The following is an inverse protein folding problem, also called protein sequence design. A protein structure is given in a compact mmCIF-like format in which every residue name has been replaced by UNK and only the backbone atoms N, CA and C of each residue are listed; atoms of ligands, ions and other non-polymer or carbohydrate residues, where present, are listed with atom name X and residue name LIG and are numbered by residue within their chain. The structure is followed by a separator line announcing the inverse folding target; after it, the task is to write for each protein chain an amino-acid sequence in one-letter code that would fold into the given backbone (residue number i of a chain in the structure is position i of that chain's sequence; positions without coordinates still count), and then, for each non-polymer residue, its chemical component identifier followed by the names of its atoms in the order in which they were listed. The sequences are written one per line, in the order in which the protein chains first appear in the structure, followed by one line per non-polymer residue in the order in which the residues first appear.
data_IF_401579179943
#
_entry.id   IF_401579179943
#
_cell.length_a   1.000
_cell.length_b   1.000
_cell.length_c   1.000
_cell.angle_alpha   90.00
_cell.angle_beta   90.00
_cell.angle_gamma   90.00
#
_symmetry.space_group_name_H-M   'P 1'
#
loop_
_entity.id
_entity.type
_entity.pdbx_description
1 polymer ?
#
# COMPACT_ATOMS: atom_id res chain seq x y z
N UNK A 1 43.78 29.54 40.69
CA UNK A 1 42.16 30.57 40.08
C UNK A 1 42.89 31.56 38.90
N UNK A 2 43.96 31.93 38.54
CA UNK A 2 43.94 32.47 37.36
C UNK A 2 44.37 31.57 36.24
N UNK A 3 44.55 30.19 36.28
CA UNK A 3 44.22 29.59 35.17
C UNK A 3 42.89 29.35 34.94
N UNK A 4 41.85 28.89 35.56
CA UNK A 4 40.64 28.81 36.17
C UNK A 4 39.84 29.70 35.32
N UNK A 5 40.06 30.88 35.54
CA UNK A 5 39.57 31.94 34.78
C UNK A 5 40.19 31.76 33.65
N UNK A 6 41.23 31.81 33.06
CA UNK A 6 41.72 31.65 31.61
C UNK A 6 41.08 30.75 31.14
N UNK A 7 40.93 29.68 31.45
CA UNK A 7 40.27 28.55 30.98
C UNK A 7 38.56 28.90 30.62
N UNK A 8 38.11 29.44 31.51
CA UNK A 8 36.67 30.35 31.74
C UNK A 8 36.24 31.14 30.69
N UNK A 9 37.53 32.06 30.82
CA UNK A 9 37.04 32.97 29.14
C UNK A 9 37.87 32.43 27.55
N UNK A 10 38.43 31.65 27.56
CA UNK A 10 38.49 30.66 26.26
C UNK A 10 37.48 29.59 25.63
N UNK A 11 36.90 28.99 27.17
CA UNK A 11 35.44 27.91 26.48
C UNK A 11 34.49 29.27 26.34
N UNK A 12 34.37 30.25 26.63
CA UNK A 12 32.97 31.42 26.95
C UNK A 12 33.39 32.03 25.40
N UNK A 13 34.63 31.92 24.56
CA UNK A 13 35.03 32.74 23.37
C UNK A 13 34.66 31.71 22.43
N UNK A 14 34.98 30.41 22.87
CA UNK A 14 34.29 29.09 22.26
C UNK A 14 33.24 28.64 21.62
N UNK A 15 32.31 29.05 22.71
CA UNK A 15 30.81 28.83 22.89
C UNK A 15 30.13 30.02 21.72
N UNK A 16 30.13 31.51 22.22
CA UNK A 16 29.99 32.17 21.31
C UNK A 16 30.37 32.18 19.92
N UNK A 17 31.70 31.96 19.72
CA UNK A 17 31.90 31.82 17.97
C UNK A 17 31.15 30.65 17.52
N UNK A 18 30.82 29.18 18.06
CA UNK A 18 30.44 28.39 17.79
C UNK A 18 28.70 28.98 17.67
N UNK A 19 28.13 29.74 18.45
CA UNK A 19 26.46 30.07 18.91
C UNK A 19 26.63 31.23 17.28
N UNK A 20 27.47 31.92 16.76
CA UNK A 20 27.99 32.45 15.43
C UNK A 20 27.54 31.94 14.43
N UNK A 21 28.51 30.70 14.41
CA UNK A 21 28.70 29.85 12.96
C UNK A 21 27.20 29.23 13.34
N UNK A 22 26.61 28.83 14.08
CA UNK A 22 25.15 28.28 14.08
C UNK A 22 24.53 29.07 13.52
N UNK A 23 24.42 30.48 14.13
CA UNK A 23 23.58 31.70 13.54
C UNK A 23 23.34 32.11 12.28
N UNK A 24 24.81 31.84 11.51
CA UNK A 24 25.04 31.91 10.36
C UNK A 24 24.96 30.99 9.47
N UNK A 25 25.01 29.60 9.66
CA UNK A 25 24.56 28.27 9.24
C UNK A 25 22.70 28.34 9.12
N UNK A 26 22.50 28.92 9.84
CA UNK A 26 20.98 28.97 10.22
C UNK A 26 20.46 29.82 8.89
N UNK A 27 20.93 31.01 9.16
CA UNK A 27 20.97 32.28 7.60
C UNK A 27 20.75 31.89 6.64
N UNK A 28 21.91 30.92 6.62
CA UNK A 28 22.25 30.22 5.39
C UNK A 28 21.37 29.22 5.12
N UNK A 29 20.49 28.68 5.76
CA UNK A 29 19.78 27.45 5.47
C UNK A 29 18.20 28.04 5.10
N UNK A 30 17.98 29.39 5.80
CA UNK A 30 16.65 29.96 5.52
C UNK A 30 17.07 30.41 4.10
N UNK A 31 17.89 31.43 3.82
CA UNK A 31 18.01 31.82 2.54
C UNK A 31 18.08 30.47 0.93
N UNK A 32 18.40 29.46 1.28
CA UNK A 32 18.17 28.45 1.07
C UNK A 32 17.10 27.67 0.78
N UNK A 33 15.83 27.85 1.70
CA UNK A 33 14.55 27.71 1.92
C UNK A 33 14.06 28.82 0.92
N UNK A 34 14.31 30.35 0.75
CA UNK A 34 13.65 31.15 0.57
C UNK A 34 13.96 30.85 -1.10
N UNK A 35 14.87 30.18 -0.99
CA UNK A 35 15.28 30.14 -3.03
C UNK A 35 14.67 28.94 -3.35
N UNK A 36 13.94 28.02 -2.46
CA UNK A 36 13.46 26.82 -3.05
C UNK A 36 11.91 27.59 -3.44
N UNK A 37 11.63 28.18 -2.05
CA UNK A 37 10.25 28.92 -2.12
C UNK A 37 10.26 29.62 -3.75
N UNK A 38 10.64 30.72 -3.59
CA UNK A 38 10.85 31.10 -5.23
C UNK A 38 10.84 30.75 -6.74
N UNK A 39 11.41 29.68 -6.28
CA UNK A 39 11.84 28.71 -7.98
C UNK A 39 10.50 27.97 -8.02
N UNK A 40 9.46 27.73 -7.05
CA UNK A 40 8.11 27.09 -6.97
C UNK A 40 6.79 27.66 -6.69
N UNK A 41 7.08 29.17 -6.18
CA UNK A 41 6.12 30.00 -5.64
C UNK A 41 5.16 30.14 -7.43
N UNK A 42 5.08 29.95 -8.55
CA UNK A 42 4.95 29.94 -9.35
C UNK A 42 3.60 29.11 -9.48
N UNK A 43 4.10 27.88 -9.04
CA UNK A 43 2.54 26.79 -8.88
C UNK A 43 2.04 26.93 -8.14
N UNK A 44 0.37 27.04 -8.70
CA UNK A 44 -0.48 26.59 -7.67
C UNK A 44 -0.68 26.34 -6.41
N UNK A 45 -0.93 26.69 -5.14
CA UNK A 45 -1.20 25.66 -4.49
C UNK A 45 -1.42 26.48 -3.00
N UNK A 46 -1.93 25.82 -1.83
CA UNK A 46 -2.13 26.59 -0.77
C UNK A 46 -1.23 27.49 -0.17
N UNK A 47 -1.46 28.56 0.84
CA UNK A 47 -0.47 29.48 1.19
C UNK A 47 0.04 28.86 2.72
N UNK A 48 1.91 28.71 3.01
CA UNK A 48 2.30 28.27 3.52
C UNK A 48 1.53 28.59 4.93
N UNK A 49 1.82 27.86 5.71
CA UNK A 49 1.41 27.57 7.30
C UNK A 49 2.46 28.61 8.24
N UNK A 50 3.65 28.47 7.59
CA UNK A 50 5.27 28.99 8.25
C UNK A 50 5.77 28.58 6.78
N UNK A 51 6.96 29.53 6.92
CA UNK A 51 8.09 30.22 6.15
C UNK A 51 9.27 28.86 6.44
N UNK A 52 9.84 28.00 7.18
CA UNK A 52 10.28 26.82 7.58
C UNK A 52 9.49 25.69 7.34
N UNK A 53 8.11 25.48 8.14
CA UNK A 53 7.66 24.19 8.04
C UNK A 53 6.65 23.93 6.90
N UNK A 54 6.60 25.21 6.28
CA UNK A 54 5.67 24.83 5.01
C UNK A 54 4.25 24.46 5.17
N UNK A 55 3.71 23.05 4.99
CA UNK A 55 2.21 23.18 5.32
C UNK A 55 2.09 21.63 6.29
N UNK A 56 3.46 21.61 6.55
CA UNK A 56 3.36 20.43 7.98
C UNK A 56 2.12 20.73 8.78
N UNK A 57 2.14 21.87 9.71
CA UNK A 57 1.04 22.39 10.33
C UNK A 57 -0.59 22.15 9.99
N UNK A 58 -1.18 22.26 8.75
CA UNK A 58 -2.16 21.44 7.95
C UNK A 58 -2.34 20.66 7.62
N UNK A 59 -1.22 20.10 7.31
CA UNK A 59 -0.90 18.43 6.94
C UNK A 59 -1.24 17.16 8.20
N UNK A 60 -0.76 18.32 9.51
CA UNK A 60 -0.60 17.55 10.60
C UNK A 60 -1.77 17.82 11.40
N UNK A 61 -2.70 19.10 11.62
CA UNK A 61 -4.24 18.73 11.84
C UNK A 61 -4.78 18.50 11.12
N UNK A 62 -4.89 17.95 9.64
CA UNK A 62 -6.22 17.40 8.59
C UNK A 62 -5.63 15.43 8.86
N UNK A 63 -4.57 15.16 9.40
CA UNK A 63 -4.27 13.80 10.07
C UNK A 63 -4.93 14.07 11.13
N UNK A 64 -5.04 14.76 12.08
CA UNK A 64 -6.05 14.67 13.95
C UNK A 64 -7.56 14.71 13.37
N UNK A 65 -7.78 15.51 12.12
CA UNK A 65 -8.89 15.82 11.67
C UNK A 65 -9.35 14.61 10.66
N UNK A 66 -8.98 14.08 9.64
CA UNK A 66 -9.27 13.59 8.26
C UNK A 66 -9.03 11.96 8.79
N UNK A 67 -8.08 11.62 10.05
CA UNK A 67 -7.01 10.42 9.96
C UNK A 67 -5.98 10.26 9.06
N UNK A 68 -6.43 10.90 8.15
CA UNK A 68 -5.41 10.53 6.86
C UNK A 68 -5.45 12.05 6.30
N UNK A 69 -3.82 12.60 5.53
CA UNK A 69 -3.79 13.92 4.62
C UNK A 69 -4.18 13.95 3.53
N UNK A 70 -4.52 12.76 3.04
CA UNK A 70 -5.11 12.11 1.27
C UNK A 70 -6.18 13.53 1.22
N UNK A 71 -7.23 13.49 2.30
CA UNK A 71 -8.06 14.33 2.39
C UNK A 71 -8.17 16.01 1.92
N UNK A 72 -7.14 16.39 2.47
CA UNK A 72 -6.65 17.49 3.03
C UNK A 72 -5.77 18.10 1.24
N UNK A 73 -5.41 16.80 0.22
CA UNK A 73 -5.06 16.73 -1.08
C UNK A 73 -5.82 16.99 -1.85
N UNK A 74 -7.11 16.26 -1.62
CA UNK A 74 -8.15 16.43 -2.17
C UNK A 74 -8.88 17.85 -2.27
N UNK A 75 -9.25 18.30 -1.55
CA UNK A 75 -9.60 19.92 -1.25
C UNK A 75 -9.01 20.73 -1.79
N UNK A 76 -7.65 20.90 -1.60
CA UNK A 76 -6.50 21.53 -2.11
C UNK A 76 -6.29 20.94 -4.01
N UNK A 77 -6.83 19.91 -4.17
CA UNK A 77 -6.52 19.65 -5.29
C UNK A 77 -8.02 20.14 -5.99
N UNK A 78 -9.11 20.28 -5.80
CA UNK A 78 -10.43 21.11 -6.01
C UNK A 78 -10.48 22.82 -6.05
N UNK A 79 -9.72 23.05 -4.96
CA UNK A 79 -9.38 24.55 -4.69
C UNK A 79 -8.18 25.56 -5.78
N UNK A 80 -7.40 24.66 -5.81
CA UNK A 80 -6.35 25.38 -6.49
C UNK A 80 -5.97 24.57 -7.87
N UNK A 81 -6.58 23.55 -8.57
CA UNK A 81 -6.43 22.67 -10.14
C UNK A 81 -5.40 21.58 -9.68
N UNK A 82 -5.32 21.14 -11.22
CA UNK A 82 -4.76 19.46 -11.05
C UNK A 82 -3.47 19.78 -10.62
N UNK A 83 -2.82 20.35 -10.57
CA UNK A 83 -1.24 20.86 -10.01
C UNK A 83 -0.81 21.56 -8.85
N UNK A 84 -0.50 20.96 -8.12
CA UNK A 84 -0.42 21.71 -6.58
C UNK A 84 1.15 21.46 -6.00
N UNK A 85 1.22 22.60 -5.46
CA UNK A 85 2.38 22.64 -4.65
C UNK A 85 2.54 22.27 -3.37
N UNK A 86 3.20 21.41 -2.70
CA UNK A 86 3.59 21.26 -0.98
C UNK A 86 4.50 21.34 -0.85
N UNK A 87 4.87 22.48 0.26
CA UNK A 87 6.08 22.60 0.82
C UNK A 87 6.35 22.00 2.27
N UNK A 88 7.53 21.16 2.30
CA UNK A 88 7.83 21.11 3.78
C UNK A 88 9.26 21.39 3.85
N UNK A 89 9.71 22.09 5.03
CA UNK A 89 11.00 22.28 5.12
C UNK A 89 11.61 22.94 3.73
N UNK A 90 12.76 22.37 3.30
CA UNK A 90 13.55 22.93 2.13
C UNK A 90 12.80 21.47 0.92
N UNK A 91 12.00 20.81 1.24
CA UNK A 91 11.80 20.15 0.22
C UNK A 91 10.11 20.19 -0.45
N UNK A 92 10.26 20.40 -1.30
CA UNK A 92 8.95 20.98 -2.73
C UNK A 92 8.13 19.52 -3.10
N UNK A 93 7.24 18.95 -3.03
CA UNK A 93 6.29 17.74 -4.07
C UNK A 93 4.85 18.13 -4.39
N UNK A 94 4.93 17.79 -6.04
CA UNK A 94 3.70 18.39 -6.55
C UNK A 94 2.90 17.37 -6.31
N UNK A 95 1.50 17.64 -6.23
CA UNK A 95 0.17 16.59 -6.24
C UNK A 95 -0.28 16.95 -7.52
N UNK A 96 -0.41 15.78 -8.45
CA UNK A 96 -0.90 16.20 -9.43
C UNK A 96 -2.22 14.92 -9.56
N UNK A 97 -3.26 15.85 -9.97
CA UNK A 97 -4.35 14.84 -10.54
C UNK A 97 -4.95 15.51 -12.24
N UNK A 98 -3.98 15.38 -13.29
CA UNK A 98 -4.36 15.47 -14.25
C UNK A 98 -4.16 14.58 -14.79
N UNK A 99 -5.27 13.37 -15.78
CA UNK A 99 -5.14 12.38 -16.47
C UNK A 99 -4.10 11.85 -17.30
N UNK A 100 -3.19 12.76 -18.17
CA UNK A 100 -2.95 13.06 -19.26
C UNK A 100 -1.07 12.87 -18.57
N UNK A 101 -1.18 13.56 -17.49
CA UNK A 101 0.03 13.73 -16.66
C UNK A 101 0.38 12.30 -15.96
N UNK A 102 -0.42 11.78 -15.68
CA UNK A 102 -1.05 10.41 -14.92
C UNK A 102 -0.27 9.40 -16.14
N UNK A 103 -1.18 9.05 -17.04
CA UNK A 103 -0.57 8.45 -18.40
C UNK A 103 0.83 8.61 -18.60
N UNK A 104 1.56 9.77 -18.49
CA UNK A 104 2.56 10.24 -19.10
C UNK A 104 3.66 9.88 -17.77
N UNK A 105 3.45 10.26 -16.78
CA UNK A 105 4.22 10.02 -15.78
C UNK A 105 4.48 8.76 -15.58
N UNK A 106 3.39 7.46 -15.09
CA UNK A 106 3.96 6.39 -15.02
C UNK A 106 3.84 5.51 -16.18
N UNK A 107 3.41 5.75 -17.29
CA UNK A 107 3.92 4.67 -18.57
C UNK A 107 5.01 4.99 -19.21
N UNK A 108 5.90 6.08 -19.22
CA UNK A 108 7.18 6.59 -19.53
C UNK A 108 8.07 5.28 -18.44
N UNK A 109 9.04 5.16 -19.26
CA UNK A 109 10.13 4.87 -18.76
C UNK A 109 11.44 6.28 -17.87
N UNK A 110 11.10 7.35 -18.55
CA UNK A 110 11.95 8.24 -18.26
C UNK A 110 12.35 8.35 -16.69
N UNK A 111 11.05 8.61 -16.22
CA UNK A 111 10.69 8.94 -14.63
C UNK A 111 10.63 7.74 -14.01
N UNK A 112 11.67 8.09 -12.72
CA UNK A 112 12.05 7.20 -12.13
C UNK A 112 11.36 7.60 -10.97
N UNK A 113 11.14 6.52 -9.91
CA UNK A 113 10.31 6.41 -8.07
C UNK A 113 10.95 7.28 -7.91
N UNK A 114 10.58 8.42 -6.97
CA UNK A 114 11.20 9.47 -6.08
C UNK A 114 12.20 9.15 -4.91
N UNK A 115 13.54 9.37 -5.04
CA UNK A 115 14.50 8.70 -4.44
C UNK A 115 14.17 9.06 -3.25
N UNK A 116 13.82 10.26 -2.36
CA UNK A 116 13.33 11.02 -1.15
C UNK A 116 12.35 9.73 -0.30
N UNK A 117 11.25 9.81 -1.02
CA UNK A 117 10.37 8.63 -0.04
C UNK A 117 10.57 7.61 -0.23
N UNK A 118 10.98 6.57 -1.73
CA UNK A 118 11.45 5.27 -1.45
C UNK A 118 12.67 5.08 -0.35
N UNK A 119 13.54 5.80 -0.36
CA UNK A 119 14.67 6.02 0.35
C UNK A 119 13.83 5.47 2.08
N UNK A 120 13.13 6.70 2.26
CA UNK A 120 12.39 6.15 3.95
C UNK A 120 12.00 4.37 3.96
N UNK A 121 11.77 3.87 2.87
CA UNK A 121 11.77 2.33 2.43
C UNK A 121 12.30 1.42 2.41
N UNK A 122 13.52 2.16 2.17
CA UNK A 122 15.09 1.19 1.71
C UNK A 122 15.39 1.22 3.24
N UNK A 123 15.34 1.86 4.21
CA UNK A 123 15.72 1.36 6.01
C UNK A 123 14.77 2.27 6.63
N UNK A 124 14.07 1.14 7.19
CA UNK A 124 13.37 2.01 8.81
C UNK A 124 14.15 1.95 9.74
N UNK A 125 13.92 3.12 10.85
CA UNK A 125 14.83 3.05 12.05
C UNK A 125 16.36 2.16 12.04
N UNK A 126 17.09 2.69 10.84
CA UNK A 126 18.36 2.00 10.56
C UNK A 126 18.76 1.32 10.09
N UNK A 127 17.66 0.09 10.36
CA UNK A 127 17.65 -1.05 9.90
C UNK A 127 17.19 -1.24 8.58
N UNK A 128 17.91 -2.00 7.22
CA UNK A 128 17.40 -2.41 6.33
C UNK A 128 16.39 -3.09 6.25
N UNK A 129 15.17 -2.70 5.20
CA UNK A 129 13.72 -2.84 5.72
C UNK A 129 13.10 -4.14 3.98
N UNK A 130 13.20 -2.48 2.96
CA UNK A 130 13.00 -3.18 1.44
C UNK A 130 14.14 -3.04 0.62
N UNK A 131 15.30 -2.44 1.17
CA UNK A 131 16.52 -2.53 0.69
C UNK A 131 16.67 -1.92 -1.14
N UNK A 132 16.78 -2.77 -1.73
CA UNK A 132 16.77 -2.58 -2.96
C UNK A 132 15.90 -3.51 -3.80
N UNK A 133 15.10 -4.16 -3.20
CA UNK A 133 13.70 -4.70 -3.88
C UNK A 133 13.46 -4.12 -4.71
N UNK A 134 12.49 -4.44 -5.39
CA UNK A 134 11.47 -4.31 -6.82
C UNK A 134 10.60 -2.67 -6.49
N UNK A 135 10.53 -2.32 -4.92
CA UNK A 135 9.61 -1.45 -4.63
C UNK A 135 10.23 0.09 -4.39
N UNK A 136 11.39 -0.50 -4.09
CA UNK A 136 12.02 0.31 -3.56
C UNK A 136 13.50 0.90 -4.77
N UNK A 137 13.98 0.22 -5.27
CA UNK A 137 14.50 0.47 -6.26
C UNK A 137 14.97 1.05 -7.26
N UNK A 138 15.44 2.44 -7.40
CA UNK A 138 15.50 3.22 -8.26
C UNK A 138 16.30 3.50 -9.57
N UNK A 139 17.51 2.40 -9.31
CA UNK A 139 18.28 2.47 -10.66
C UNK A 139 17.36 1.10 -11.51
N UNK A 140 16.99 1.64 -12.96
CA UNK A 140 16.26 1.00 -13.88
C UNK A 140 16.81 -0.50 -14.00
N UNK A 141 17.63 -0.77 -14.37
CA UNK A 141 18.73 -1.52 -14.79
C UNK A 141 18.90 -2.59 -14.21
N UNK A 142 19.26 -2.60 -13.15
CA UNK A 142 19.00 -3.31 -11.57
C UNK A 142 17.72 -3.74 -11.79
N UNK A 143 16.83 -2.75 -11.27
CA UNK A 143 15.15 -3.18 -11.02
C UNK A 143 14.81 -4.05 -12.27
N UNK A 144 15.06 -3.93 -13.74
CA UNK A 144 14.56 -4.48 -14.73
C UNK A 144 14.97 -5.43 -15.16
N UNK A 145 16.14 -5.72 -14.49
CA UNK A 145 17.05 -7.64 -14.63
C UNK A 145 15.87 -8.26 -13.15
N UNK A 146 15.83 -7.72 -11.98
CA UNK A 146 15.08 -8.44 -11.45
C UNK A 146 13.46 -8.69 -11.46
N UNK A 147 13.29 -7.78 -11.96
CA UNK A 147 11.58 -7.80 -12.47
C UNK A 147 11.02 -8.87 -13.11
N UNK A 148 12.62 -9.03 -14.66
CA UNK A 148 12.47 -10.25 -15.58
C UNK A 148 12.53 -11.55 -14.80
N UNK A 149 13.37 -11.71 -13.49
CA UNK A 149 13.46 -12.80 -13.08
C UNK A 149 12.19 -12.67 -11.89
N UNK A 150 11.24 -12.43 -11.67
CA UNK A 150 10.12 -12.45 -11.04
C UNK A 150 9.24 -12.57 -11.66
N UNK A 151 9.18 -11.57 -12.69
CA UNK A 151 7.48 -12.30 -13.63
C UNK A 151 6.97 -13.53 -13.98
N UNK A 152 7.77 -14.33 -14.08
CA UNK A 152 7.24 -15.59 -14.33
C UNK A 152 6.28 -16.24 -13.38
N UNK A 153 6.72 -15.96 -12.17
CA UNK A 153 6.27 -16.67 -10.63
C UNK A 153 4.60 -15.45 -11.03
N UNK A 154 4.16 -14.55 -11.30
CA UNK A 154 3.35 -13.59 -11.13
C UNK A 154 2.46 -13.68 -12.43
N UNK A 155 3.02 -14.69 -13.35
CA UNK A 155 1.90 -15.27 -14.36
C UNK A 155 1.17 -15.88 -14.55
N UNK A 156 -0.19 -15.35 -15.18
CA UNK A 156 -1.27 -16.00 -14.71
C UNK A 156 -1.51 -17.04 -15.10
N UNK A 157 -1.01 -17.84 -15.68
CA UNK A 157 -0.51 -19.57 -15.80
C UNK A 157 0.00 -19.98 -14.81
N UNK A 158 0.82 -19.30 -14.35
CA UNK A 158 1.39 -20.34 -13.06
C UNK A 158 0.65 -20.11 -11.83
N UNK A 159 0.17 -18.77 -11.62
CA UNK A 159 -0.99 -18.58 -11.01
C UNK A 159 -2.09 -19.61 -10.34
N UNK A 160 -2.81 -19.67 -12.11
CA UNK A 160 -3.82 -21.04 -12.06
C UNK A 160 -3.27 -22.06 -11.47
N UNK A 161 -2.37 -22.62 -11.21
CA UNK A 161 -1.52 -23.62 -10.65
C UNK A 161 -1.35 -23.56 -9.40
N UNK A 162 -1.76 -22.50 -8.62
CA UNK A 162 -1.90 -22.53 -7.02
C UNK A 162 -2.96 -21.56 -6.49
N UNK A 163 -4.17 -22.34 -7.47
CA UNK A 163 -5.62 -22.02 -6.67
C UNK A 163 -5.65 -22.59 -5.29
N UNK A 164 -5.20 -24.04 -5.54
CA UNK A 164 -4.96 -24.98 -4.19
C UNK A 164 -4.65 -24.14 -3.02
N UNK A 165 -3.71 -23.31 -3.14
CA UNK A 165 -3.28 -22.07 -1.98
C UNK A 165 -4.01 -21.11 -1.50
N UNK A 166 -4.35 -20.57 -2.67
CA UNK A 166 -5.83 -19.64 -1.91
C UNK A 166 -6.82 -20.21 -1.31
N UNK A 167 -7.60 -21.78 -1.80
CA UNK A 167 -8.55 -22.50 -1.30
C UNK A 167 -8.02 -23.00 0.37
N UNK A 168 -6.63 -23.72 0.31
CA UNK A 168 -6.69 -24.10 1.36
C UNK A 168 -6.16 -23.37 2.65
N UNK A 169 -5.97 -21.52 2.03
CA UNK A 169 -6.03 -20.97 3.42
C UNK A 169 -6.93 -20.22 3.58
N UNK A 170 -7.29 -19.97 2.36
CA UNK A 170 -8.94 -19.54 2.80
C UNK A 170 -9.78 -20.54 3.83
N UNK A 171 -9.89 -21.79 3.71
CA UNK A 171 -10.45 -22.87 4.30
C UNK A 171 -10.27 -22.77 5.68
N UNK A 172 -8.86 -22.44 5.86
CA UNK A 172 -8.47 -22.25 7.52
C UNK A 172 -9.50 -20.98 7.85
N UNK A 173 -8.98 -20.00 7.25
CA UNK A 173 -10.23 -18.73 7.61
C UNK A 173 -11.41 -19.56 8.54
N UNK A 174 -12.17 -20.00 7.36
CA UNK A 174 -13.82 -20.55 7.51
C UNK A 174 -13.44 -21.44 8.89
N UNK A 175 -12.66 -22.46 9.16
CA UNK A 175 -12.19 -22.99 10.17
C UNK A 175 -12.26 -21.91 11.84
N UNK A 176 -11.26 -21.15 11.83
CA UNK A 176 -11.35 -20.26 12.73
C UNK A 176 -12.17 -19.52 12.53
N UNK A 177 -13.07 -19.14 11.83
CA UNK A 177 -14.77 -18.45 12.04
C UNK A 177 -15.47 -19.63 12.71
N UNK A 178 -15.57 -20.41 12.33
CA UNK A 178 -16.37 -21.89 12.60
C UNK A 178 -16.58 -22.25 14.18
N UNK A 179 -14.80 -22.25 14.81
CA UNK A 179 -15.86 -21.94 16.13
C UNK A 179 -15.25 -20.54 16.49
N UNK A 180 -16.39 -19.52 16.32
CA UNK A 180 -16.43 -18.08 16.71
C UNK A 180 -17.87 -17.43 15.89
N UNK A 181 -18.41 -18.44 15.22
CA UNK A 181 -19.43 -18.08 14.44
C UNK A 181 -20.86 -18.32 15.38
N UNK A 182 -21.01 -17.51 16.92
CA UNK A 182 -22.36 -17.74 17.59
C UNK A 182 -23.59 -17.42 17.23
N UNK A 183 -22.82 -15.76 16.67
CA UNK A 183 -23.75 -15.11 16.28
C UNK A 183 -23.71 -13.42 17.16
N UNK A 184 -22.67 -14.00 18.65
CA UNK A 184 -22.36 -13.05 19.69
C UNK A 184 -20.81 -12.40 19.88
N UNK A 185 -20.16 -13.54 19.31
CA UNK A 185 -18.83 -13.39 19.67
C UNK A 185 -18.14 -12.56 18.91
N UNK A 186 -17.49 -11.37 19.36
CA UNK A 186 -17.14 -10.30 18.12
C UNK A 186 -15.31 -10.71 17.67
N UNK A 187 -15.80 -10.43 16.48
CA UNK A 187 -14.56 -11.16 15.58
C UNK A 187 -13.62 -9.80 15.06
N UNK A 188 -12.56 -9.79 15.16
CA UNK A 188 -11.92 -8.63 14.52
C UNK A 188 -11.61 -9.16 13.05
N UNK A 189 -12.36 -9.24 12.02
CA UNK A 189 -12.27 -9.63 10.47
C UNK A 189 -10.98 -8.85 9.97
N UNK A 190 -10.39 -7.87 9.85
CA UNK A 190 -9.30 -7.30 9.54
C UNK A 190 -7.90 -7.70 10.05
N UNK A 191 -7.86 -8.74 11.31
CA UNK A 191 -7.29 -9.52 11.71
C UNK A 191 -7.06 -10.51 11.14
N UNK A 192 -8.01 -11.19 11.07
CA UNK A 192 -8.46 -12.76 10.43
C UNK A 192 -7.72 -12.50 9.48
N UNK A 193 -8.38 -11.50 8.63
CA UNK A 193 -8.23 -11.47 7.13
C UNK A 193 -6.77 -10.90 6.68
N UNK A 194 -5.67 -10.34 7.73
CA UNK A 194 -4.50 -10.31 7.54
C UNK A 194 -3.70 -12.00 7.95
N UNK A 195 -3.99 -12.56 8.69
CA UNK A 195 -3.25 -13.90 8.67
C UNK A 195 -3.70 -15.00 7.73
N UNK A 196 -4.90 -14.74 6.82
CA UNK A 196 -5.05 -15.08 5.84
C UNK A 196 -3.92 -14.80 4.63
N UNK A 197 -3.63 -13.88 4.24
CA UNK A 197 -2.84 -13.10 3.56
C UNK A 197 -1.42 -13.02 3.74
N UNK A 198 -1.08 -13.42 5.13
CA UNK A 198 -0.01 -13.34 5.62
C UNK A 198 0.31 -15.05 5.61
N UNK A 199 -0.60 -16.54 5.72
CA UNK A 199 -0.63 -17.46 5.33
C UNK A 199 -0.30 -17.72 4.06
N UNK A 200 -1.26 -16.96 3.08
CA UNK A 200 -0.59 -17.72 1.71
C UNK A 200 0.99 -17.19 1.44
N UNK A 201 0.98 -15.91 1.82
CA UNK A 201 2.10 -15.93 1.46
C UNK A 201 3.46 -16.21 2.23
N UNK A 202 3.09 -16.62 3.21
CA UNK A 202 3.83 -17.25 4.21
C UNK A 202 3.21 -18.14 5.41
N UNK A 203 4.12 -19.06 5.80
CA UNK A 203 3.58 -20.07 6.54
C UNK A 203 4.45 -20.05 8.18
N UNK A 204 3.70 -19.31 9.06
CA UNK A 204 4.33 -19.37 10.54
C UNK A 204 4.73 -17.83 10.67
N UNK A 205 3.95 -16.90 11.99
CA UNK A 205 4.59 -16.28 13.21
C UNK A 205 3.65 -15.64 14.22
N UNK A 206 3.48 -15.97 15.28
CA UNK A 206 3.11 -15.14 16.33
C UNK A 206 3.75 -14.08 17.27
N UNK A 207 3.35 -12.77 17.38
CA UNK A 207 3.74 -11.84 18.64
C UNK A 207 4.63 -10.48 18.68
N UNK A 208 3.79 -9.90 19.48
CA UNK A 208 4.06 -8.40 19.62
C UNK A 208 4.85 -8.18 20.63
N UNK A 209 5.70 -6.64 20.43
CA UNK A 209 6.57 -5.76 21.51
C UNK A 209 6.65 -4.44 20.70
N UNK A 210 6.73 -3.24 22.20
CA UNK A 210 7.05 -1.91 21.78
C UNK A 210 7.21 -1.22 20.51
N UNK A 211 6.26 -0.52 20.23
CA UNK A 211 5.98 -0.35 19.00
C UNK A 211 7.58 0.44 17.62
N UNK A 212 8.71 0.47 18.35
CA UNK A 212 9.93 1.13 17.73
C UNK A 212 10.82 0.02 18.20
N UNK A 213 11.22 -0.42 18.97
CA UNK A 213 12.41 -1.45 19.23
C UNK A 213 10.99 -2.89 18.39
N UNK A 214 9.84 -2.67 18.14
CA UNK A 214 9.33 -3.99 17.64
C UNK A 214 9.39 -3.99 16.03
N UNK A 215 9.51 -2.49 15.43
CA UNK A 215 9.26 -2.73 13.88
C UNK A 215 10.83 -2.57 13.79
N UNK A 216 12.17 -2.83 14.23
CA UNK A 216 13.51 -2.93 14.18
C UNK A 216 13.78 -4.25 14.02
N UNK A 217 12.93 -5.05 15.34
CA UNK A 217 13.67 -6.11 15.60
C UNK A 217 12.40 -6.88 14.65
N UNK A 218 11.16 -6.70 14.10
CA UNK A 218 10.48 -7.78 13.25
C UNK A 218 11.03 -7.24 11.79
N UNK A 219 12.04 -5.97 11.65
CA UNK A 219 12.43 -5.97 10.70
C UNK A 219 14.11 -7.31 9.92
N UNK A 220 14.43 -7.01 11.55
CA UNK A 220 15.94 -7.99 11.13
C UNK A 220 15.38 -9.25 11.51
N UNK A 221 14.32 -9.65 11.87
CA UNK A 221 13.86 -11.31 12.48
C UNK A 221 13.48 -11.19 10.81
N UNK A 222 11.82 -10.74 10.19
CA UNK A 222 12.11 -11.09 8.94
C UNK A 222 13.02 -11.23 7.96
N UNK A 223 14.08 -10.48 7.63
CA UNK A 223 15.32 -10.61 7.04
C UNK A 223 15.93 -12.07 7.53
N UNK A 224 16.40 -12.34 8.14
CA UNK A 224 16.36 -13.77 9.09
C UNK A 224 15.71 -14.88 8.33
N UNK A 225 14.68 -14.42 8.52
CA UNK A 225 13.75 -16.04 8.22
C UNK A 225 13.67 -15.57 6.82
N UNK A 226 13.90 -14.74 6.06
CA UNK A 226 13.50 -14.67 4.54
C UNK A 226 14.92 -15.68 3.99
N UNK A 227 15.83 -15.37 4.80
CA UNK A 227 17.78 -16.04 4.41
C UNK A 227 16.99 -17.08 4.50
N UNK A 228 16.87 -17.35 5.85
CA UNK A 228 16.52 -19.56 6.02
C UNK A 228 16.26 -19.70 5.16
N UNK A 229 14.85 -19.14 4.96
CA UNK A 229 13.85 -20.03 3.80
C UNK A 229 14.65 -20.12 2.49
N UNK A 230 15.01 -19.08 2.16
CA UNK A 230 15.85 -18.69 0.89
C UNK A 230 17.04 -20.01 0.73
N UNK A 231 17.81 -19.89 1.79
CA UNK A 231 18.51 -21.10 1.50
C UNK A 231 18.21 -22.36 2.05
N UNK A 232 17.27 -22.82 2.76
CA UNK A 232 16.51 -24.15 2.98
C UNK A 232 15.70 -24.87 1.68
N UNK A 233 15.58 -23.48 0.67
CA UNK A 233 14.89 -23.96 -0.53
C UNK A 233 15.93 -24.00 -1.41
N UNK A 234 17.29 -23.65 -1.73
CA UNK A 234 18.00 -23.59 -2.49
C UNK A 234 18.50 -24.95 -2.50
N UNK A 235 19.07 -25.50 -1.09
CA UNK A 235 19.73 -26.45 -0.66
C UNK A 235 18.74 -27.86 -0.83
N UNK A 236 17.21 -27.65 -1.14
CA UNK A 236 16.47 -28.67 -1.63
C UNK A 236 16.94 -29.03 -2.63
N UNK A 237 16.38 -27.56 -3.48
CA UNK A 237 16.16 -27.95 -4.94
C UNK A 237 17.74 -28.27 -5.43
N UNK A 238 18.80 -28.30 -4.87
CA UNK A 238 19.88 -28.51 -5.48
C UNK A 238 20.25 -30.21 -5.01
N UNK A 239 19.72 -30.66 -4.13
CA UNK A 239 19.70 -31.73 -3.85
C UNK A 239 18.68 -32.62 -4.40
N UNK A 240 17.74 -31.80 -5.51
CA UNK A 240 16.72 -32.56 -5.90
C UNK A 240 15.51 -33.12 -5.68
N UNK A 241 15.39 -32.54 -4.33
CA UNK A 241 14.09 -33.08 -3.15
C UNK A 241 12.99 -32.31 -3.84
N UNK A 242 11.88 -32.86 -3.34
CA UNK A 242 10.77 -32.65 -4.00
C UNK A 242 10.76 -30.99 -2.98
N UNK A 243 10.12 -30.36 -3.35
CA UNK A 243 10.09 -29.05 -3.22
C UNK A 243 8.41 -28.00 -3.35
N UNK A 244 8.12 -27.71 -2.52
CA UNK A 244 6.77 -27.21 -3.04
C UNK A 244 6.37 -26.42 -4.38
N UNK A 245 5.45 -26.18 -4.73
CA UNK A 245 5.18 -25.41 -5.99
C UNK A 245 4.18 -24.17 -5.28
N UNK A 246 5.64 -22.97 -5.44
CA UNK A 246 4.92 -21.57 -4.63
C UNK A 246 6.03 -20.77 -5.39
N UNK A 247 5.67 -19.21 -5.56
CA UNK A 247 6.11 -18.14 -5.49
C UNK A 247 7.53 -18.45 -5.44
N UNK A 248 8.28 -18.60 -4.29
CA UNK A 248 9.54 -18.89 -3.91
C UNK A 248 10.31 -20.19 -4.53
N UNK A 249 10.18 -20.60 -4.67
CA UNK A 249 10.62 -21.68 -5.85
C UNK A 249 10.56 -21.50 -6.83
N UNK A 250 9.36 -21.10 -7.84
CA UNK A 250 9.41 -20.25 -9.25
C UNK A 250 10.57 -19.21 -9.29
N UNK A 251 10.81 -18.26 -8.31
CA UNK A 251 11.87 -17.24 -8.34
C UNK A 251 13.32 -17.62 -8.32
N UNK A 252 13.64 -18.90 -7.28
CA UNK A 252 14.71 -19.27 -6.97
C UNK A 252 15.38 -20.34 -8.65
N UNK A 253 14.24 -21.22 -9.12
CA UNK A 253 14.75 -21.95 -10.07
C UNK A 253 14.81 -20.51 -11.61
N UNK A 254 13.89 -19.87 -11.72
CA UNK A 254 14.17 -19.20 -12.71
C UNK A 254 15.55 -18.06 -12.44
N UNK A 255 16.21 -17.70 -11.42
CA UNK A 255 17.17 -17.20 -11.03
C UNK A 255 18.30 -17.92 -11.29
N UNK A 256 18.80 -19.66 -10.89
CA UNK A 256 19.38 -20.22 -11.38
C UNK A 256 20.04 -20.22 -13.29
N UNK A 257 18.92 -19.71 -13.87
CA UNK A 257 18.88 -19.38 -15.18
C UNK A 257 19.53 -18.32 -15.60
N UNK A 258 20.01 -17.28 -14.64
CA UNK A 258 20.66 -16.31 -15.33
C UNK A 258 21.76 -15.91 -14.66
N UNK A 259 22.62 -15.11 -15.29
CA UNK A 259 24.00 -15.28 -14.41
C UNK A 259 23.89 -13.65 -12.82
N UNK A 260 24.52 -14.02 -11.95
CA UNK A 260 24.61 -12.95 -10.90
C UNK A 260 23.37 -12.49 -10.44
N UNK A 261 22.78 -13.21 -9.74
CA UNK A 261 21.71 -13.12 -8.69
C UNK A 261 22.25 -12.96 -7.38
N UNK A 262 21.75 -11.59 -6.67
CA UNK A 262 22.65 -10.93 -5.19
C UNK A 262 21.82 -11.83 -4.60
N UNK A 263 21.84 -12.40 -3.34
CA UNK A 263 21.55 -12.74 -2.20
C UNK A 263 20.80 -11.96 -1.30
N UNK A 264 21.70 -10.88 -1.12
CA UNK A 264 21.07 -9.94 -0.59
C UNK A 264 19.31 -9.31 -0.85
N UNK A 265 19.61 -9.01 -2.56
CA UNK A 265 18.70 -8.19 -3.26
C UNK A 265 17.28 -9.07 -3.33
N UNK A 266 17.76 -10.53 -3.02
CA UNK A 266 16.86 -11.75 -3.17
C UNK A 266 15.97 -11.93 -1.69
N UNK A 267 16.83 -11.44 -0.92
CA UNK A 267 16.41 -11.26 0.58
C UNK A 267 15.33 -9.91 0.57
N UNK A 268 15.47 -8.81 0.01
CA UNK A 268 14.77 -7.69 0.01
C UNK A 268 13.54 -7.70 -0.45
N UNK A 269 13.90 -8.91 -1.75
CA UNK A 269 12.71 -9.01 -2.60
C UNK A 269 11.35 -9.98 -1.89
N UNK A 270 11.97 -10.92 -1.24
CA UNK A 270 11.22 -11.78 0.24
C UNK A 270 10.71 -10.49 0.99
N UNK A 271 11.38 -10.18 1.51
CA UNK A 271 10.51 -8.55 2.40
C UNK A 271 9.55 -8.41 1.62
N UNK A 272 10.43 -7.48 0.71
CA UNK A 272 9.27 -7.33 0.10
C UNK A 272 7.72 -7.61 -0.57
N UNK A 273 7.69 -9.01 -0.94
CA UNK A 273 6.55 -9.31 -1.31
C UNK A 273 6.05 -10.10 -0.36
N UNK A 274 6.35 -10.06 0.87
CA UNK A 274 6.08 -10.58 2.27
C UNK A 274 5.30 -9.24 2.73
N UNK A 275 5.80 -7.99 3.40
CA UNK A 275 5.03 -6.81 3.50
C UNK A 275 3.61 -6.71 2.50
N UNK A 276 4.01 -6.23 0.94
CA UNK A 276 3.59 -5.91 0.30
C UNK A 276 2.01 -6.94 0.01
N UNK A 277 2.19 -7.84 -0.23
CA UNK A 277 1.80 -8.66 -0.38
C UNK A 277 0.10 -8.78 0.08
N UNK A 278 0.80 -9.06 1.78
CA UNK A 278 -0.15 -9.40 2.90
C UNK A 278 -0.80 -8.35 3.57
N UNK A 279 -0.05 -7.30 3.92
CA UNK A 279 -1.26 -5.66 4.56
C UNK A 279 -2.12 -5.25 3.03
N UNK A 280 -1.65 -5.26 1.73
CA UNK A 280 -2.54 -4.65 0.83
C UNK A 280 -4.34 -5.31 0.67
N UNK A 281 -3.83 -6.49 -0.02
CA UNK A 281 -5.07 -7.51 -0.17
C UNK A 281 -5.82 -7.73 1.06
N UNK A 282 -5.05 -7.75 2.15
CA UNK A 282 -6.09 -7.94 3.48
C UNK A 282 -6.59 -6.72 3.99
N UNK A 283 -6.22 -5.34 3.87
CA UNK A 283 -6.75 -4.03 4.06
C UNK A 283 -7.64 -3.88 2.79
N UNK A 284 -7.81 -4.16 1.31
CA UNK A 284 -8.78 -3.91 0.67
C UNK A 284 -10.05 -4.77 1.08
N UNK A 285 -9.60 -6.13 1.11
CA UNK A 285 -10.94 -7.19 2.02
C UNK A 285 -12.09 -6.94 2.80
N UNK A 286 -11.00 -5.70 4.55
CA UNK A 286 -11.17 -5.52 5.11
C UNK A 286 -11.83 -4.23 5.14
N UNK A 287 -11.90 -3.60 4.49
CA UNK A 287 -12.86 -2.48 3.56
C UNK A 287 -14.22 -2.73 3.12
N UNK A 288 -13.99 -3.48 2.33
CA UNK A 288 -15.00 -4.77 1.35
C UNK A 288 -15.80 -4.99 2.19
N UNK A 289 -15.33 -6.11 3.36
CA UNK A 289 -16.25 -6.25 4.42
C UNK A 289 -16.88 -4.74 5.18
N UNK A 290 -16.64 -3.82 5.21
CA UNK A 290 -16.66 -2.81 6.06
C UNK A 290 -17.92 -2.36 5.44
N UNK A 291 -17.72 -2.09 3.58
CA UNK A 291 -18.90 -1.34 3.29
C UNK A 291 -20.04 -2.32 3.33
N UNK A 292 -20.13 -3.23 2.96
CA UNK A 292 -21.01 -4.63 2.85
C UNK A 292 -21.61 -4.53 3.91
N UNK A 293 -21.08 -4.25 5.35
CA UNK A 293 -22.20 -4.51 6.14
C UNK A 293 -22.92 -2.69 6.37
N UNK A 294 -22.55 -1.75 5.33
CA UNK A 294 -23.42 -0.56 5.34
C UNK A 294 -24.60 -0.52 4.12
N UNK A 295 -24.49 -1.47 2.82
CA UNK A 295 -24.55 -1.82 1.63
C UNK A 295 -25.68 -2.95 1.51
N UNK A 296 -26.70 -3.23 2.22
CA UNK A 296 -27.53 -4.40 2.18
C UNK A 296 -27.85 -5.06 0.87
N UNK A 297 -28.46 -4.19 0.10
CA UNK A 297 -28.30 -4.62 -1.17
C UNK A 297 -27.59 -4.99 -1.96
N UNK A 298 -26.22 -4.23 -2.15
CA UNK A 298 -24.97 -4.74 -2.41
C UNK A 298 -24.44 -6.27 -2.44
N UNK A 299 -24.67 -6.58 -1.27
CA UNK A 299 -24.20 -7.62 -0.37
C UNK A 299 -25.20 -8.81 -0.58
N UNK A 300 -26.34 -8.51 -1.18
CA UNK A 300 -27.64 -9.62 -1.38
C UNK A 300 -27.14 -9.90 -2.95
N UNK A 301 -26.75 -9.09 -3.75
CA UNK A 301 -26.25 -8.93 -5.21
C UNK A 301 -25.30 -10.00 -5.16
N UNK A 302 -24.24 -9.79 -4.47
CA UNK A 302 -22.98 -10.35 -4.37
C UNK A 302 -23.05 -12.07 -3.89
N UNK A 303 -23.98 -12.07 -2.96
CA UNK A 303 -24.72 -13.44 -2.38
C UNK A 303 -24.95 -14.50 -3.13
N UNK A 304 -26.00 -13.06 -4.49
CA UNK A 304 -26.72 -14.30 -5.35
C UNK A 304 -25.59 -14.54 -6.74
N UNK A 305 -24.75 -13.89 -6.92
CA UNK A 305 -23.61 -14.57 -7.86
C UNK A 305 -22.81 -15.58 -7.29
N UNK A 306 -22.57 -15.37 -6.03
CA UNK A 306 -21.98 -16.81 -5.27
C UNK A 306 -22.56 -17.64 -5.30
N UNK A 307 -23.91 -17.86 -4.87
CA UNK A 307 -24.85 -18.66 -5.33
C UNK A 307 -24.92 -19.68 -6.22
N UNK A 308 -25.25 -18.75 -7.39
CA UNK A 308 -24.99 -18.81 -9.14
C UNK A 308 -23.95 -19.88 -9.33
N UNK A 309 -22.85 -18.87 -9.08
CA UNK A 309 -21.45 -19.78 -9.68
C UNK A 309 -21.09 -21.05 -9.09
N UNK A 310 -21.03 -20.78 -7.74
CA UNK A 310 -20.35 -21.44 -7.00
C UNK A 310 -20.69 -22.44 -6.63
N UNK A 311 -22.18 -22.15 -5.78
CA UNK A 311 -23.04 -22.88 -5.07
C UNK A 311 -22.61 -23.72 -3.74
N UNK A 312 -22.59 -25.16 -4.00
CA UNK A 312 -22.37 -26.14 -2.72
C UNK A 312 -20.72 -26.30 -3.18
N UNK A 313 -20.11 -25.49 -4.42
CA UNK A 313 -18.65 -26.39 -3.95
C UNK A 313 -17.78 -25.99 -3.07
N UNK A 314 -17.16 -26.75 -2.75
CA UNK A 314 -16.04 -26.65 -1.62
C UNK A 314 -14.85 -25.35 -2.20
N UNK A 315 -14.22 -25.50 -3.26
CA UNK A 315 -13.01 -25.45 -3.69
C UNK A 315 -13.83 -24.04 -4.99
N UNK A 316 -12.65 -23.07 -4.83
CA UNK A 316 -13.15 -21.91 -6.36
C UNK A 316 -12.24 -22.58 -6.81
N UNK A 317 -12.31 -22.80 -8.49
CA UNK A 317 -12.27 -22.58 -9.22
C UNK A 317 -11.43 -21.53 -10.08
N UNK A 318 -10.42 -21.75 -10.94
CA UNK A 318 -9.76 -20.68 -11.92
C UNK A 318 -10.94 -19.79 -12.61
N UNK A 319 -11.11 -20.85 -13.42
CA UNK A 319 -12.92 -20.50 -14.26
C UNK A 319 -13.78 -20.04 -13.68
N UNK A 320 -14.47 -20.57 -12.18
CA UNK A 320 -14.96 -19.77 -11.73
C UNK A 320 -14.59 -18.03 -11.24
N UNK A 321 -13.69 -17.56 -10.85
CA UNK A 321 -13.08 -16.77 -10.90
C UNK A 321 -13.59 -15.51 -12.05
N UNK A 322 -13.28 -16.63 -13.47
CA UNK A 322 -13.80 -15.17 -14.39
C UNK A 322 -15.37 -15.04 -14.41
N UNK A 323 -16.43 -15.96 -14.19
CA UNK A 323 -17.94 -15.90 -13.78
C UNK A 323 -18.15 -14.60 -12.83
N UNK A 324 -17.55 -14.21 -11.62
CA UNK A 324 -17.45 -13.43 -10.62
C UNK A 324 -17.28 -12.11 -11.08
N UNK A 325 -18.46 -12.07 -12.29
CA UNK A 325 -18.56 -10.51 -12.38
C UNK A 325 -18.61 -9.51 -11.48
N UNK A 326 -19.78 -9.76 -10.99
CA UNK A 326 -20.34 -8.22 -9.80
C UNK A 326 -18.99 -8.58 -8.22
N UNK A 327 -18.68 -9.60 -8.14
CA UNK A 327 -17.73 -9.50 -7.27
C UNK A 327 -16.07 -8.58 -7.89
N UNK A 328 -15.98 -8.48 -8.69
CA UNK A 328 -14.66 -8.08 -9.39
C UNK A 328 -15.10 -6.47 -9.35
N UNK A 329 -16.49 -6.05 -9.27
CA UNK A 329 -16.70 -4.60 -9.78
C UNK A 329 -16.84 -4.20 -8.16
N UNK A 330 -17.17 -4.82 -7.07
CA UNK A 330 -17.39 -4.61 -5.98
C UNK A 330 -15.78 -4.45 -5.48
N UNK A 331 -15.13 -5.44 -5.50
CA UNK A 331 -13.37 -5.19 -5.27
C UNK A 331 -12.80 -4.18 -5.95
N UNK A 332 -13.56 -3.90 -7.22
CA UNK A 332 -12.61 -2.41 -7.85
C UNK A 332 -13.38 -1.09 -6.84
N UNK A 333 -14.68 -1.16 -6.90
CA UNK A 333 -14.97 0.11 -6.06
C UNK A 333 -14.69 0.36 -4.89
N UNK A 334 -13.73 -1.25 -3.98
CA UNK A 334 -13.37 -0.64 -3.14
C UNK A 334 -11.73 -0.26 -3.07
N UNK A 335 -11.20 -0.39 -3.83
CA UNK A 335 -10.15 0.02 -4.49
C UNK A 335 -10.21 0.88 -4.91
N UNK A 336 -11.54 2.19 -5.22
CA UNK A 336 -11.48 3.00 -5.36
C UNK A 336 -11.57 3.87 -4.54
N UNK A 337 -12.72 3.57 -3.44
CA UNK A 337 -12.68 4.59 -2.33
C UNK A 337 -11.76 4.04 -1.39
N UNK A 338 -11.24 3.39 -1.23
CA UNK A 338 -10.48 3.33 -0.23
C UNK A 338 -9.29 2.43 -0.65
N UNK A 339 -7.87 2.97 -1.80
CA UNK A 339 -7.13 2.19 -1.97
C UNK A 339 -6.02 1.95 -1.03
N UNK A 340 -5.57 0.35 -0.16
CA UNK A 340 -4.56 0.68 0.73
C UNK A 340 -2.97 1.05 0.42
N UNK A 341 -2.53 1.30 -1.23
CA UNK A 341 -1.78 2.00 -1.36
C UNK A 341 -2.64 3.81 -1.88
N UNK A 342 -2.41 4.64 -1.59
CA UNK A 342 -2.97 5.68 -1.81
C UNK A 342 -2.59 6.37 -3.28
N UNK A 343 -1.62 6.10 -3.29
CA UNK A 343 -0.46 6.58 -4.80
C UNK A 343 0.72 5.93 -5.02
N UNK A 344 1.47 7.04 -6.20
CA UNK A 344 2.78 6.49 -6.16
C UNK A 344 3.56 7.78 -6.48
N UNK A 345 4.97 7.95 -6.35
CA UNK A 345 5.63 9.21 -6.86
C UNK A 345 6.51 9.28 -8.00
N UNK A 346 6.82 9.66 -8.85
CA UNK A 346 7.89 9.89 -9.74
C UNK A 346 8.71 11.29 -9.64
N UNK A 347 10.17 11.07 -9.55
CA UNK A 347 11.05 11.98 -9.61
C UNK A 347 11.14 12.77 -11.27
N UNK A 348 11.16 14.08 -11.29
CA UNK A 348 11.53 14.76 -12.69
C UNK A 348 12.45 15.51 -12.62
N UNK A 349 13.97 15.11 -12.87
CA UNK A 349 15.03 15.46 -12.66
C UNK A 349 15.21 16.64 -13.58
N UNK A 350 14.78 17.27 -15.15
CA UNK A 350 15.02 18.17 -15.82
C UNK A 350 13.69 18.92 -16.00
N UNK A 351 13.47 20.19 -16.46
CA UNK A 351 12.67 21.12 -16.39
C UNK A 351 10.85 20.63 -17.31
N UNK A 352 9.90 20.51 -16.99
CA UNK A 352 8.63 19.47 -17.49
C UNK A 352 7.71 20.79 -17.26
N UNK A 353 6.84 20.68 -18.19
CA UNK A 353 5.59 21.41 -18.46
C UNK A 353 4.53 19.92 -17.95
N UNK A 354 3.47 20.73 -16.95
CA UNK A 354 2.20 19.43 -16.74
C UNK A 354 0.78 21.23 -16.64
N UNK A 355 -0.51 20.42 -17.40
CA UNK A 355 -0.85 21.38 -17.76
C UNK A 355 -1.00 22.97 -17.84
N UNK A 356 0.02 23.10 -18.53
CA UNK A 356 0.70 24.42 -19.25
C UNK A 356 1.67 25.61 -18.14
N UNK A 357 1.67 24.53 -17.00
CA UNK A 357 2.63 24.68 -15.68
C UNK A 357 3.87 24.68 -15.85
N UNK A 358 5.27 25.55 -16.35
CA UNK A 358 6.09 25.47 -15.98
C UNK A 358 6.95 24.58 -14.92
N UNK A 359 7.14 23.05 -14.60
CA UNK A 359 7.64 22.58 -13.37
C UNK A 359 9.22 22.31 -13.27
N UNK A 360 9.93 23.15 -12.43
CA UNK A 360 11.14 22.92 -12.41
C UNK A 360 11.52 21.89 -12.19
N UNK A 361 12.77 20.85 -12.71
CA UNK A 361 13.86 19.43 -12.45
C UNK A 361 13.95 20.01 -10.99
N UNK A 362 14.19 18.70 -10.82
CA UNK A 362 14.21 18.05 -9.36
C UNK A 362 13.45 18.00 -8.34
N UNK A 363 12.58 17.70 -8.47
CA UNK A 363 11.08 17.86 -8.08
C UNK A 363 10.14 16.35 -7.87
N UNK A 364 9.59 16.14 -6.90
CA UNK A 364 9.40 14.71 -6.66
C UNK A 364 7.59 15.15 -7.10
N UNK A 365 6.47 14.22 -7.83
CA UNK A 365 5.17 14.62 -8.42
C UNK A 365 4.82 12.96 -7.87
N UNK A 366 3.53 13.66 -7.05
CA UNK A 366 2.99 13.16 -6.72
C UNK A 366 1.55 12.38 -6.89
N UNK A 367 1.17 11.06 -7.52
CA UNK A 367 0.61 10.61 -7.91
C UNK A 367 -0.50 9.90 -7.30
N UNK A 368 -1.66 10.42 -6.87
CA UNK A 368 -2.59 10.25 -6.00
C UNK A 368 -3.59 9.12 -6.59
N UNK A 369 -4.03 8.07 -6.45
CA UNK A 369 -5.51 7.36 -7.00
C UNK A 369 -5.71 7.48 -5.84
N UNK A 370 -6.21 7.94 -4.25
CA UNK A 370 -7.45 7.89 -3.51
C UNK A 370 -7.62 9.69 -3.85
N UNK A 371 -7.02 10.48 -4.48
CA UNK A 371 -7.10 11.96 -4.58
C UNK A 371 -8.13 11.60 -5.73
N UNK A 372 -7.86 11.19 -6.64
CA UNK A 372 -8.23 10.77 -7.83
C UNK A 372 -10.21 10.67 -8.24
N UNK A 373 -9.78 9.43 -6.93
CA UNK A 373 -11.07 8.15 -6.80
C UNK A 373 -11.75 9.13 -6.49
N UNK A 374 -11.47 10.28 -5.56
CA UNK A 374 -12.47 10.72 -4.77
C UNK A 374 -13.23 12.13 -5.12
N UNK A 375 -13.13 12.56 -6.56
CA UNK A 375 -12.87 13.72 -7.08
C UNK A 375 -14.45 13.90 -7.43
N UNK A 376 -14.86 14.42 -7.93
CA UNK A 376 -16.77 14.77 -8.76
C UNK A 376 -16.11 14.96 -10.30
N UNK A 377 -14.78 15.52 -10.59
CA UNK A 377 -14.75 15.78 -12.60
C UNK A 377 -14.25 14.48 -12.54
N UNK A 378 -13.82 12.98 -12.04
CA UNK A 378 -13.88 11.88 -12.69
C UNK A 378 -14.85 11.09 -11.96
N UNK A 379 -15.44 10.71 -10.75
CA UNK A 379 -16.54 10.15 -10.53
C UNK A 379 -17.51 11.04 -10.49
N UNK A 380 -18.72 10.69 -10.55
CA UNK A 380 -19.99 11.31 -10.19
C UNK A 380 -20.29 10.72 -9.01
N UNK A 381 -21.04 11.26 -8.06
CA UNK A 381 -21.43 11.19 -6.28
C UNK A 381 -19.75 10.40 -6.04
N UNK A 382 -18.80 10.76 -5.73
CA UNK A 382 -17.67 10.34 -5.58
C UNK A 382 -17.65 9.26 -4.08
N UNK A 383 -18.17 9.60 -3.37
CA UNK A 383 -18.27 9.24 -1.65
C UNK A 383 -18.93 8.08 -1.58
N UNK A 384 -20.10 7.61 -2.83
CA UNK A 384 -21.26 6.77 -2.89
C UNK A 384 -20.39 5.83 -3.10
N UNK A 385 -20.71 4.30 -2.90
CA UNK A 385 -20.04 3.22 -2.78
C UNK A 385 -20.94 2.75 -4.30
N UNK A 386 -20.70 2.27 -5.31
CA UNK A 386 -21.22 2.25 -6.28
C UNK A 386 -20.56 1.25 -7.51
N UNK A 387 -20.34 -0.07 -7.35
CA UNK A 387 -19.92 -1.41 -8.11
C UNK A 387 -20.20 -1.14 -9.85
N UNK A 388 -21.41 -0.12 -9.98
CA UNK A 388 -22.01 -0.20 -11.24
C UNK A 388 -21.34 0.51 -12.27
N UNK A 389 -20.24 1.41 -11.59
CA UNK A 389 -19.17 1.87 -12.27
C UNK A 389 -18.45 1.34 -12.70
N UNK A 390 -18.27 -0.24 -12.76
CA UNK A 390 -16.84 -0.99 -13.21
C UNK A 390 -17.71 -1.90 -13.59
N UNK A 391 -18.96 -1.94 -14.40
CA UNK A 391 -19.72 -2.78 -15.17
C UNK A 391 -19.01 -2.75 -16.14
N UNK A 392 -18.52 -3.91 -16.85
CA UNK A 392 -18.25 -4.03 -18.15
C UNK A 392 -18.42 -3.14 -19.22
N UNK A 393 -19.54 -2.69 -19.85
CA UNK A 393 -20.15 -1.80 -20.36
C UNK A 393 -20.15 -0.15 -20.14
N UNK A 394 -19.82 0.08 -18.41
CA UNK A 394 -19.18 0.84 -18.14
C UNK A 394 -18.19 1.74 -19.13
N UNK A 395 -18.28 3.25 -18.55
CA UNK A 395 -16.97 3.79 -19.64
C UNK A 395 -16.04 3.81 -18.62
N UNK A 396 -14.50 3.21 -19.32
CA UNK A 396 -13.73 2.92 -18.53
C UNK A 396 -13.24 4.48 -17.95
N UNK A 397 -12.88 4.98 -16.88
CA UNK A 397 -12.17 5.94 -16.08
C UNK A 397 -10.61 5.85 -16.93
N UNK A 398 -10.51 7.29 -17.65
CA UNK A 398 -9.38 7.43 -18.51
C UNK A 398 -8.26 8.04 -17.23
N UNK A 399 -7.23 7.11 -17.28
CA UNK A 399 -6.30 7.10 -16.25
C UNK A 399 -6.08 8.08 -15.13
N UNK A 400 -7.37 8.05 -14.52
CA UNK A 400 -8.35 8.44 -13.23
C UNK A 400 -7.99 7.26 -12.05
N UNK A 401 -7.87 5.88 -12.60
CA UNK A 401 -8.01 4.54 -11.72
C UNK A 401 -7.14 4.12 -11.80
N UNK A 402 -5.91 3.96 -10.80
CA UNK A 402 -4.67 3.10 -11.21
C UNK A 402 -4.69 2.39 -9.51
N UNK A 403 -5.57 2.01 -9.21
CA UNK A 403 -5.24 1.40 -7.41
C UNK A 403 -3.69 0.50 -7.34
N UNK A 404 -3.44 -0.38 -8.85
CA UNK A 404 -1.96 -0.90 -8.74
C UNK A 404 -0.89 -0.22 -9.50
N UNK A 405 -1.09 1.01 -9.54
CA UNK A 405 -0.07 1.80 -10.47
C UNK A 405 -0.83 1.64 -12.11
N UNK A 406 0.52 1.89 -12.84
CA UNK A 406 0.65 1.80 -14.14
C UNK A 406 1.86 1.51 -15.11
N UNK A 407 2.11 1.00 -16.05
CA UNK A 407 2.92 1.00 -16.91
C UNK A 407 4.48 -0.28 -16.46
N UNK A 408 5.10 -0.36 -16.87
CA UNK A 408 6.18 -1.07 -16.53
C UNK A 408 6.61 -0.94 -14.73
N UNK A 409 6.25 -0.38 -14.25
CA UNK A 409 6.80 -0.28 -12.44
C UNK A 409 5.25 -0.38 -11.80
N UNK A 410 4.14 -1.19 -12.99
CA UNK A 410 3.17 -1.41 -12.12
C UNK A 410 3.29 -2.86 -11.19
N UNK A 411 2.47 -3.13 -10.42
CA UNK A 411 2.32 -3.92 -9.21
C UNK A 411 2.45 -5.18 -10.09
N UNK A 412 3.15 -6.15 -9.88
CA UNK A 412 3.63 -7.42 -9.96
C UNK A 412 2.19 -8.45 -9.39
N UNK A 413 1.83 -8.24 -8.29
CA UNK A 413 0.87 -8.93 -7.37
C UNK A 413 -0.63 -8.63 -8.19
N UNK A 414 -0.29 -7.64 -8.48
CA UNK A 414 -2.21 -7.10 -9.48
C UNK A 414 -2.50 -8.86 -9.23
N UNK A 415 -2.80 -9.54 -9.80
CA UNK A 415 -3.20 -10.85 -10.51
C UNK A 415 -3.51 -11.54 -9.54
N UNK A 416 -2.00 -11.78 -8.93
CA UNK A 416 -2.17 -12.55 -7.34
C UNK A 416 -3.30 -12.19 -6.55
N UNK A 417 -3.53 -10.44 -6.14
CA UNK A 417 -4.35 -10.48 -5.26
C UNK A 417 -5.70 -10.42 -5.60
N UNK A 418 -5.71 -10.04 -6.75
CA UNK A 418 -7.49 -10.39 -7.49
C UNK A 418 -7.90 -11.80 -7.47
N UNK A 419 -6.96 -12.76 -7.41
CA UNK A 419 -7.92 -14.25 -7.20
C UNK A 419 -7.68 -14.88 -5.95
N UNK A 420 -6.74 -13.75 -5.07
CA UNK A 420 -6.61 -13.79 -3.58
C UNK A 420 -7.92 -13.37 -2.96
N UNK A 421 -8.55 -11.84 -3.42
CA UNK A 421 -9.24 -11.22 -2.63
C UNK A 421 -11.04 -11.72 -3.03
N UNK A 422 -10.57 -12.54 -4.15
CA UNK A 422 -12.06 -12.59 -4.85
C UNK A 422 -12.31 -14.43 -4.31
N UNK A 423 -11.49 -15.03 -4.12
CA UNK A 423 -11.63 -16.87 -3.78
C UNK A 423 -11.70 -16.35 -1.98
N UNK A 424 -11.03 -15.59 -1.35
CA UNK A 424 -11.22 -15.74 0.18
C UNK A 424 -13.13 -14.57 0.32
N UNK A 425 -12.94 -13.99 -0.17
CA UNK A 425 -14.48 -13.09 -0.06
C UNK A 425 -15.75 -13.65 -0.52
N UNK A 426 -15.01 -14.78 -1.73
CA UNK A 426 -16.53 -15.50 -1.82
C UNK A 426 -16.93 -16.79 -1.22
N UNK A 427 -15.86 -17.22 -0.39
CA UNK A 427 -15.75 -17.95 0.68
C UNK A 427 -16.18 -17.96 1.58
N UNK A 428 -16.20 -16.93 2.06
CA UNK A 428 -17.50 -15.90 2.99
C UNK A 428 -18.40 -15.60 3.10
N UNK A 429 -18.61 -15.22 1.99
CA UNK A 429 -20.14 -14.72 1.51
C UNK A 429 -20.56 -15.65 1.44
N UNK A 430 -20.21 -17.06 0.51
CA UNK A 430 -20.87 -18.57 0.45
C UNK A 430 -21.39 -19.08 1.94
N UNK A 431 -20.49 -19.00 3.09
CA UNK A 431 -20.81 -19.55 4.35
C UNK A 431 -21.23 -18.83 5.48
N UNK A 432 -20.84 -17.69 4.96
CA UNK A 432 -20.93 -16.53 6.84
C UNK A 432 -22.09 -15.57 6.43
N UNK A 433 -22.71 -14.93 7.36
CA UNK A 433 -23.26 -13.42 7.60
C UNK A 433 -22.50 -13.21 8.68
N UNK A 434 -22.55 -11.73 8.82
CA UNK A 434 -21.74 -11.03 9.37
C UNK A 434 -22.46 -9.45 9.34
N UNK A 435 -22.06 -9.16 10.70
CA UNK A 435 -22.61 -7.68 11.05
C UNK A 435 -21.74 -6.96 12.05
N UNK A 436 -21.78 -5.60 11.74
CA UNK A 436 -20.80 -4.95 12.18
C UNK A 436 -21.10 -4.45 13.51
N UNK A 437 -20.10 -4.70 15.18
CA UNK A 437 -20.61 -4.17 16.19
C UNK A 437 -20.38 -2.72 16.22
N UNK A 438 -21.83 -2.33 17.38
CA UNK A 438 -21.93 -0.96 17.42
C UNK A 438 -20.92 -0.56 17.62
N UNK A 439 -20.84 1.10 17.72
CA UNK A 439 -19.78 2.17 17.83
C UNK A 439 -18.60 1.96 17.38
N UNK A 440 -18.33 1.66 16.41
CA UNK A 440 -17.02 1.54 15.28
C UNK A 440 -17.06 2.99 14.57
N UNK A 441 -15.98 3.59 14.28
CA UNK A 441 -15.55 5.20 14.02
C UNK A 441 -16.19 5.00 11.98
N UNK A 442 -15.71 3.56 11.74
CA UNK A 442 -15.60 3.41 10.53
C UNK A 442 -14.54 4.09 9.08
N UNK A 443 -13.26 4.98 10.30
CA UNK A 443 -12.25 5.80 10.09
C UNK A 443 -10.88 5.19 9.36
N UNK A 444 -10.49 6.16 8.52
CA UNK A 444 -9.24 5.00 7.98
C UNK A 444 -7.60 5.91 9.20
N UNK A 445 -6.70 4.80 9.20
CA UNK A 445 -5.64 5.35 9.40
C UNK A 445 -4.68 5.03 8.56
N UNK A 446 -3.66 6.07 8.24
CA UNK A 446 -2.50 5.60 7.61
C UNK A 446 -1.25 5.26 8.17
N UNK A 447 -0.47 4.52 7.87
CA UNK A 447 0.49 3.29 8.38
C UNK A 447 1.93 3.17 7.27
N UNK A 448 1.64 3.92 6.14
CA UNK A 448 2.19 3.98 5.25
C UNK A 448 1.38 2.79 3.58
N UNK A 449 0.44 1.93 4.60
CA UNK A 449 -0.93 1.51 3.81
C UNK A 449 -2.03 2.18 4.52
N UNK A 450 -3.05 2.47 3.88
CA UNK A 450 -4.22 2.99 4.43
C UNK A 450 -5.10 1.71 5.08
N UNK A 451 -5.46 1.91 6.20
CA UNK A 451 -6.63 0.94 6.98
C UNK A 451 -7.71 0.80 7.40
N UNK A 452 -8.54 0.64 7.88
CA UNK A 452 -9.10 0.40 8.79
C UNK A 452 -8.86 0.81 10.17
N UNK A 453 -9.41 1.61 10.99
CA UNK A 453 -8.88 2.22 12.50
C UNK A 453 -9.31 1.23 13.32
N UNK A 454 -10.85 0.66 13.57
CA UNK A 454 -10.76 -0.09 14.14
C UNK A 454 -10.88 -1.96 14.11
N UNK A 455 -10.55 -2.15 12.87
CA UNK A 455 -10.14 -3.30 12.40
C UNK A 455 -11.35 -4.48 12.08
N UNK A 456 -12.20 -3.69 11.76
CA UNK A 456 -13.70 -4.11 11.34
C UNK A 456 -14.53 -5.21 12.42
N UNK A 457 -14.78 -5.16 13.66
CA UNK A 457 -15.43 -6.35 14.21
C UNK A 457 -16.90 -6.48 13.78
N UNK A 458 -17.07 -7.61 13.70
CA UNK A 458 -18.41 -8.09 13.49
C UNK A 458 -18.25 -9.48 14.31
N UNK A 459 -19.93 -9.42 14.79
CA UNK A 459 -20.55 -11.22 14.88
C UNK A 459 -21.12 -11.53 13.88
N UNK A 460 -20.29 -12.83 13.71
CA UNK A 460 -20.58 -13.91 12.81
C UNK A 460 -21.70 -14.91 12.83
N UNK A 461 -22.27 -15.96 11.85
CA UNK A 461 -22.91 -16.75 12.02
C UNK A 461 -23.35 -17.43 10.62
N UNK A 462 -23.42 -18.62 10.69
CA UNK A 462 -23.52 -19.67 9.35
C UNK A 462 -24.35 -19.25 8.95
N UNK A 463 -24.54 -19.03 7.16
CA UNK A 463 -25.72 -19.02 6.66
C UNK A 463 -26.43 -19.63 6.30
N UNK A 464 -28.16 -19.52 6.61
CA UNK A 464 -29.11 -20.08 6.89
C UNK A 464 -29.34 -20.89 7.88
N UNK A 465 -28.68 -20.67 8.99
CA UNK A 465 -28.87 -20.86 10.31
C UNK A 465 -29.67 -20.21 11.12
N UNK A 466 -30.79 -20.59 11.75
CA UNK A 466 -31.65 -20.15 12.64
C UNK A 466 -30.69 -18.87 14.02
N UNK A 467 -30.72 -18.18 13.85
CA UNK A 467 -29.69 -17.18 15.17
C UNK A 467 -30.53 -18.24 15.92
N UNK A 468 -29.22 -18.67 16.95
CA UNK A 468 -29.66 -19.46 18.12
C UNK A 468 -30.21 -18.37 19.34
N UNK A 469 -31.44 -17.92 19.28
CA UNK A 469 -31.93 -17.85 20.53
C UNK A 469 -31.28 -18.39 21.70
N UNK A 470 -30.73 -18.28 22.35
CA UNK A 470 -30.18 -18.78 23.60
C UNK A 470 -31.35 -17.72 24.60
N UNK A 471 -32.51 -18.96 24.81
CA UNK A 471 -33.38 -18.17 26.05
C UNK A 471 -32.54 -18.19 27.34
#
# INVERSE_FOLDING_TARGET
MALLQTALHYTGIGLLLLLVLLLAAFGFYCLYVKYIHFKFDHIPGPPRDSFLLGHFTSIRKATDYYDVSHELYRKWAEEYGPVIRVNMLNHVFLIVTSPEAVKELLMSQKYTKDPYGYKLLFSLFRQRFFGLGLVTDINHDRWYHQRRIMDPAFSRTYLKDLMYIFNEKSERMMEKLEEVADGQTPVHMAHLINCVTLDVICTYFPWHWNYVKGVENAAVLLRKIGKECIDKRKAAILRGEEVPQDILTKILKTAEQEEQVDDEIMIDNFVTFFVAGQETTANQLAFTVLELTKQPEILEKLRAEVDEVIGSKRDVDYEDLNKLTYTSQVLKESLRVYPPAPGTSRWIDEDYVIEGIKIPGKVTVMLNTYVMGRMEKFFKDPLKFDPERFHPDAPKPYFSYFPFALGHRSCIGQVFSQMEAKTVLTKLLQRYEFKLVPGQTHKMMDTGTLKTKDGVVCTVWPRGGKQMKKD
#
